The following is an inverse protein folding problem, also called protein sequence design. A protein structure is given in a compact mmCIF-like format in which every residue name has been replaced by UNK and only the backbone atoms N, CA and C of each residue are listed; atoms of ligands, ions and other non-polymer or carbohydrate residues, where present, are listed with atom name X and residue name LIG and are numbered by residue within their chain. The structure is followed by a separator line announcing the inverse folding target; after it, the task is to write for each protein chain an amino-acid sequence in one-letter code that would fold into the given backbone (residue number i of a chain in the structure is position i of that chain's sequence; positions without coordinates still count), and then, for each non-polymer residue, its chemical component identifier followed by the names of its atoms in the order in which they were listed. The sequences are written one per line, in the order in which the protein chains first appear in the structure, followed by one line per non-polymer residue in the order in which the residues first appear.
data_IF_670478584172
#
_entry.id   IF_670478584172
#
_cell.length_a   1.000
_cell.length_b   1.000
_cell.length_c   1.000
_cell.angle_alpha   90.00
_cell.angle_beta   90.00
_cell.angle_gamma   90.00
#
_symmetry.space_group_name_H-M   'P 1'
#
loop_
_entity.id
_entity.type
_entity.pdbx_description
1 polymer ?
#
# COMPACT_ATOMS: atom_id res chain seq x y z
N UNK A 1 17.62 -11.15 2.33
CA UNK A 1 16.35 -11.37 3.34
C UNK A 1 15.71 -10.40 2.31
N UNK A 2 14.02 -10.65 2.30
CA UNK A 2 13.35 -10.02 1.08
C UNK A 2 12.73 -8.91 2.30
N UNK A 3 12.28 -7.78 1.66
CA UNK A 3 11.95 -7.20 2.12
C UNK A 3 10.26 -6.06 1.53
N UNK A 4 9.54 -5.42 2.08
CA UNK A 4 8.29 -4.69 1.24
C UNK A 4 8.80 -3.29 0.81
N UNK A 5 8.81 -3.20 0.16
CA UNK A 5 9.27 -1.73 -0.98
C UNK A 5 8.04 -0.91 -1.14
N UNK A 6 8.52 0.17 -1.42
CA UNK A 6 7.20 1.18 -1.99
C UNK A 6 7.72 1.78 -3.01
N UNK A 7 7.12 1.76 -4.37
CA UNK A 7 7.60 2.11 -5.68
C UNK A 7 6.24 3.00 -5.96
N UNK A 8 6.20 4.11 -6.36
CA UNK A 8 5.24 4.52 -6.69
C UNK A 8 4.87 4.63 -8.71
N UNK A 9 3.58 3.82 -8.62
CA UNK A 9 2.98 3.32 -9.62
C UNK A 9 3.44 3.98 -11.28
N UNK A 10 3.86 5.24 -11.09
CA UNK A 10 4.11 6.05 -11.65
C UNK A 10 5.33 6.60 -12.99
N UNK A 11 6.48 5.86 -11.57
CA UNK A 11 7.80 5.83 -11.73
C UNK A 11 8.17 4.63 -12.81
N UNK A 12 9.13 4.76 -13.93
CA UNK A 12 9.78 4.00 -14.46
C UNK A 12 10.46 2.33 -13.85
N UNK A 13 11.11 2.89 -12.47
CA UNK A 13 11.75 1.69 -12.01
C UNK A 13 10.73 0.36 -11.55
N UNK A 14 11.26 -0.83 -12.75
CA UNK A 14 10.59 -1.77 -12.25
C UNK A 14 11.66 -3.10 -11.55
N UNK A 15 11.83 -2.62 -10.19
CA UNK A 15 12.42 -3.49 -8.95
C UNK A 15 11.28 -4.99 -9.53
N UNK A 16 12.43 -5.83 -9.12
CA UNK A 16 11.75 -7.23 -9.15
C UNK A 16 10.80 -7.52 -8.00
N UNK A 17 10.09 -8.21 -7.87
CA UNK A 17 9.17 -8.55 -6.59
C UNK A 17 7.64 -9.13 -7.32
N UNK A 18 7.27 -9.12 -5.99
CA UNK A 18 5.51 -9.68 -5.66
C UNK A 18 5.22 -8.08 -5.77
N UNK A 19 4.48 -7.56 -6.91
CA UNK A 19 3.57 -6.12 -7.21
C UNK A 19 2.30 -5.85 -6.86
N UNK A 20 1.54 -5.63 -5.63
CA UNK A 20 0.82 -5.04 -4.95
C UNK A 20 0.05 -3.45 -5.51
N UNK A 21 -0.88 -3.34 -6.00
CA UNK A 21 -1.25 -1.77 -5.69
C UNK A 21 -2.14 -2.12 -4.63
N UNK A 22 -2.04 -1.03 -3.86
CA UNK A 22 -2.48 -1.20 -2.33
C UNK A 22 -3.29 0.64 -2.09
N UNK A 23 -3.81 0.85 -3.37
CA UNK A 23 -4.42 1.92 -3.36
C UNK A 23 -5.77 1.73 -3.73
N UNK A 24 -6.75 2.01 -2.64
CA UNK A 24 -8.29 1.59 -3.30
C UNK A 24 -8.81 2.30 -4.74
N UNK A 25 -8.22 3.43 -5.09
CA UNK A 25 -8.39 3.58 -6.63
C UNK A 25 -7.82 3.25 -7.36
N UNK A 26 -7.90 2.91 -9.00
CA UNK A 26 -6.96 2.60 -9.61
C UNK A 26 -6.26 4.00 -10.11
N UNK A 27 -5.12 4.29 -10.52
CA UNK A 27 -3.95 5.26 -10.87
C UNK A 27 -4.58 5.85 -12.37
N UNK A 28 -4.88 6.91 -12.61
CA UNK A 28 -5.39 7.66 -14.03
C UNK A 28 -4.13 7.47 -14.87
N UNK A 29 -4.73 7.08 -16.12
CA UNK A 29 -3.27 6.86 -17.29
C UNK A 29 -2.58 5.91 -17.20
N UNK A 30 -2.79 4.76 -15.97
CA UNK A 30 -1.74 3.47 -15.84
C UNK A 30 -2.98 2.72 -16.56
N UNK A 31 -2.25 1.47 -17.59
CA UNK A 31 -2.71 0.37 -17.88
C UNK A 31 -2.33 -0.94 -17.06
N UNK A 32 -3.33 -1.50 -16.79
CA UNK A 32 -2.50 -3.13 -15.96
C UNK A 32 -0.97 -3.31 -16.61
N UNK A 33 -1.13 -3.63 -17.46
CA UNK A 33 0.25 -4.12 -18.56
C UNK A 33 1.56 -3.40 -18.09
N UNK A 34 1.24 -2.11 -18.35
CA UNK A 34 2.56 -1.01 -17.80
C UNK A 34 2.38 -0.85 -16.35
N UNK A 35 1.65 -1.61 -15.50
CA UNK A 35 2.01 -1.69 -13.74
C UNK A 35 2.52 -3.07 -13.78
N UNK A 36 3.18 -3.95 -14.37
CA UNK A 36 3.11 -5.38 -13.94
C UNK A 36 2.65 -5.64 -12.78
N UNK A 37 1.68 -5.21 -12.86
CA UNK A 37 1.20 -5.38 -11.75
C UNK A 37 0.21 -7.06 -11.15
N UNK A 38 0.50 -7.64 -10.49
CA UNK A 38 0.38 -9.05 -9.78
C UNK A 38 -0.96 -9.19 -8.96
N UNK A 39 -1.30 -7.91 -7.76
CA UNK A 39 -2.44 -8.10 -7.07
C UNK A 39 -3.13 -6.61 -6.87
N UNK A 40 -4.23 -6.51 -7.17
CA UNK A 40 -4.79 -5.12 -6.36
C UNK A 40 -5.55 -5.34 -5.51
N UNK A 41 -4.86 -4.93 -4.09
CA UNK A 41 -5.58 -5.04 -2.89
C UNK A 41 -6.22 -3.94 -2.29
N UNK A 42 -7.48 -3.64 -3.39
CA UNK A 42 -8.33 -2.29 -2.69
C UNK A 42 -8.99 -2.28 -1.84
N UNK A 43 -9.33 -3.20 -0.74
CA UNK A 43 -10.23 -3.47 -0.03
C UNK A 43 -9.02 -2.92 1.30
N UNK A 44 -7.91 -2.95 1.24
CA UNK A 44 -6.59 -2.31 2.47
C UNK A 44 -6.18 -1.30 2.22
N UNK A 45 -6.49 -0.49 1.06
CA UNK A 45 -6.92 1.35 0.76
C UNK A 45 -7.58 1.99 1.83
N UNK A 46 -7.03 2.98 2.30
CA UNK A 46 -7.49 3.62 2.80
C UNK A 46 -9.43 4.29 2.68
N UNK A 47 -10.38 4.16 3.16
CA UNK A 47 -11.69 4.36 2.95
C UNK A 47 -11.86 5.56 2.42
N UNK A 48 -13.17 5.99 1.44
CA UNK A 48 -12.96 7.36 0.47
C UNK A 48 -13.33 7.80 1.44
N UNK A 49 -14.09 8.08 2.45
CA UNK A 49 -14.31 9.01 3.33
C UNK A 49 -12.87 9.77 3.64
N UNK A 50 -12.02 8.46 4.40
CA UNK A 50 -11.24 9.30 5.24
C UNK A 50 -10.03 9.74 4.14
N UNK A 51 -9.81 8.86 2.89
CA UNK A 51 -9.27 9.42 1.82
C UNK A 51 -9.74 11.34 1.19
N UNK A 52 -11.06 11.26 1.56
CA UNK A 52 -10.93 13.03 1.29
C UNK A 52 -11.01 13.67 2.18
N UNK A 53 -10.73 13.09 3.50
CA UNK A 53 -10.77 14.32 4.76
C UNK A 53 -9.22 13.58 4.63
N UNK A 54 -8.80 13.36 4.42
CA UNK A 54 -6.57 13.53 4.20
C UNK A 54 -6.49 14.33 3.38
N UNK A 55 -7.13 14.46 1.97
CA UNK A 55 -6.60 15.23 1.06
C UNK A 55 -5.49 15.58 0.56
N UNK A 56 -4.41 14.58 0.83
CA UNK A 56 -3.11 14.63 0.90
C UNK A 56 -2.45 16.07 1.57
N UNK A 57 -3.24 16.37 2.96
CA UNK A 57 -2.51 17.24 3.59
C UNK A 57 -1.64 16.54 4.83
N UNK A 58 -0.33 17.36 4.68
CA UNK A 58 0.58 17.06 5.56
C UNK A 58 0.57 16.65 7.20
N UNK A 59 -0.20 18.00 7.35
CA UNK A 59 -0.48 18.71 8.93
C UNK A 59 -1.58 17.41 9.67
N UNK A 60 -2.16 16.87 8.40
CA UNK A 60 -3.13 15.98 9.04
C UNK A 60 -2.73 14.44 9.00
N UNK A 61 -1.22 14.14 8.59
CA UNK A 61 -1.02 12.95 8.43
C UNK A 61 -0.77 12.05 9.75
N UNK A 62 -0.25 12.52 10.63
CA UNK A 62 -0.47 12.00 12.35
C UNK A 62 -1.89 11.42 12.32
N UNK A 63 -2.68 12.22 12.19
CA UNK A 63 -4.24 11.64 12.48
C UNK A 63 -4.60 10.95 11.57
N UNK A 64 -4.15 10.94 10.26
CA UNK A 64 -4.88 10.01 9.60
C UNK A 64 -3.94 8.29 9.26
N UNK A 65 -2.71 8.80 9.97
CA UNK A 65 -2.17 7.47 10.31
C UNK A 65 -2.83 6.51 11.39
N UNK A 66 -3.56 7.58 12.59
CA UNK A 66 -4.22 6.62 13.64
C UNK A 66 -5.31 6.19 12.89
N UNK A 67 -6.31 6.97 12.74
CA UNK A 67 -7.28 6.45 11.40
C UNK A 67 -7.62 5.53 10.33
N UNK A 68 -6.52 5.62 9.91
CA UNK A 68 -6.10 4.46 8.79
C UNK A 68 -6.13 3.10 9.39
N UNK A 69 -4.80 3.02 10.22
CA UNK A 69 -4.57 2.07 11.10
C UNK A 69 -5.98 1.00 12.05
N UNK A 70 -6.42 2.11 12.64
CA UNK A 70 -8.37 1.57 12.99
C UNK A 70 -9.22 0.92 11.30
N UNK A 71 -9.09 1.57 10.30
CA UNK A 71 -9.72 1.26 9.35
C UNK A 71 -9.06 -0.39 8.94
N UNK A 72 -7.47 -0.45 9.00
CA UNK A 72 -7.12 -1.70 9.05
C UNK A 72 -7.12 -2.79 9.77
N UNK A 73 -7.36 -2.43 11.15
CA UNK A 73 -7.28 -3.15 12.13
C UNK A 73 -8.81 -3.86 12.42
N UNK A 74 -9.69 -3.25 11.84
CA UNK A 74 -11.55 -3.66 11.65
C UNK A 74 -11.71 -4.38 10.28
N UNK A 75 -10.95 -4.22 9.40
CA UNK A 75 -11.28 -4.92 8.27
C UNK A 75 -10.70 -6.55 7.98
N UNK A 76 -11.41 -7.36 7.78
CA UNK A 76 -11.89 -8.90 7.97
C UNK A 76 -10.47 -8.88 7.04
N UNK A 77 -10.61 -8.36 5.82
CA UNK A 77 -9.61 -8.52 4.95
C UNK A 77 -7.87 -8.92 5.19
N UNK A 78 -8.05 -8.09 5.86
CA UNK A 78 -6.52 -7.80 6.20
C UNK A 78 -5.54 -8.87 6.86
N UNK A 79 -6.21 -9.90 7.78
CA UNK A 79 -5.78 -11.26 7.75
C UNK A 79 -5.42 -11.87 7.04
N UNK A 80 -6.01 -12.35 5.76
CA UNK A 80 -5.94 -12.85 4.67
C UNK A 80 -4.95 -12.21 3.95
N UNK A 81 -4.86 -11.15 3.69
CA UNK A 81 -3.82 -9.76 3.60
C UNK A 81 -2.30 -9.53 3.56
N UNK A 82 -2.58 -10.04 5.45
CA UNK A 82 -0.83 -10.17 5.41
C UNK A 82 -0.58 -11.75 5.79
N UNK A 83 -1.06 -12.95 5.68
CA UNK A 83 -0.78 -13.99 5.41
C UNK A 83 -0.11 -13.80 3.98
N UNK A 84 -0.68 -13.38 2.67
CA UNK A 84 -1.03 -12.99 1.59
C UNK A 84 0.71 -13.25 1.67
N UNK A 85 1.05 -11.53 2.05
CA UNK A 85 2.57 -10.55 2.16
C UNK A 85 3.38 -11.62 2.79
N UNK A 86 3.55 -12.05 3.88
CA UNK A 86 3.96 -12.95 4.65
C UNK A 86 4.73 -14.14 3.40
N UNK A 87 3.97 -15.02 2.72
CA UNK A 87 3.75 -15.74 1.91
C UNK A 87 5.18 -15.50 0.58
N UNK A 88 4.74 -14.05 0.24
CA UNK A 88 5.49 -13.65 -0.92
C UNK A 88 6.69 -13.39 -0.46
N UNK A 89 7.01 -12.71 0.61
CA UNK A 89 7.97 -12.44 0.97
C UNK A 89 8.94 -13.74 1.42
N UNK A 90 8.20 -15.16 1.37
CA UNK A 90 9.14 -16.38 1.30
C UNK A 90 10.18 -16.34 0.03
N UNK A 91 9.70 -16.13 -1.11
CA UNK A 91 9.94 -16.49 -2.29
C UNK A 91 10.76 -14.73 -2.97
N UNK A 92 10.49 -13.95 -2.52
CA UNK A 92 10.81 -12.52 -3.24
C UNK A 92 10.66 -11.57 -2.06
N UNK A 93 11.14 -10.22 -2.62
CA UNK A 93 10.35 -8.77 -2.55
C UNK A 93 9.02 -8.61 -2.41
N UNK A 94 7.96 -7.63 -1.79
CA UNK A 94 6.87 -7.32 -2.24
C UNK A 94 7.07 -5.88 -2.36
N UNK A 95 6.03 -5.44 -3.75
CA UNK A 95 6.30 -4.31 -4.15
C UNK A 95 5.27 -3.58 -3.38
N UNK A 96 4.91 -2.73 -2.67
CA UNK A 96 3.70 -2.05 -2.45
C UNK A 96 3.71 -0.81 -3.21
N UNK A 97 3.02 -0.72 -4.16
CA UNK A 97 2.63 0.25 -5.36
C UNK A 97 1.22 1.22 -5.32
N UNK A 98 1.54 2.65 -4.91
CA UNK A 98 1.12 3.78 -4.94
C UNK A 98 1.10 4.35 -5.37
N UNK A 99 -0.33 5.33 -5.94
CA UNK A 99 -0.40 6.72 -6.89
C UNK A 99 -0.10 8.29 -5.91
N UNK A 100 0.16 8.58 -4.85
CA UNK A 100 0.10 9.53 -4.25
C UNK A 100 1.61 10.40 -5.11
N UNK A 101 1.81 11.67 -4.80
CA UNK A 101 2.69 12.38 -5.28
C UNK A 101 4.28 12.73 -4.06
N UNK A 102 3.06 12.52 -3.44
CA UNK A 102 4.37 12.81 -1.91
C UNK A 102 4.84 11.46 -1.32
N UNK A 103 5.96 10.85 -1.33
CA UNK A 103 6.44 9.59 -1.22
C UNK A 103 5.90 9.47 0.68
N UNK A 104 6.51 10.19 1.11
CA UNK A 104 6.29 10.55 2.72
C UNK A 104 5.58 9.97 3.39
N UNK A 105 4.65 11.03 2.66
CA UNK A 105 2.66 11.24 3.69
C UNK A 105 1.95 10.56 2.66
N UNK A 106 1.87 9.51 2.82
CA UNK A 106 0.77 8.54 2.17
C UNK A 106 0.24 7.39 2.84
N UNK A 107 -0.28 6.39 2.60
CA UNK A 107 -1.04 5.12 2.90
C UNK A 107 -0.08 4.08 3.06
N UNK A 108 0.73 3.91 1.51
CA UNK A 108 1.72 2.83 1.46
C UNK A 108 2.71 2.95 2.58
N UNK A 109 3.12 4.03 3.15
CA UNK A 109 4.15 3.73 4.21
C UNK A 109 3.53 3.37 5.36
N UNK A 110 2.43 4.01 5.89
CA UNK A 110 1.65 3.35 6.63
C UNK A 110 1.35 2.08 6.98
N UNK A 111 1.03 1.49 5.83
CA UNK A 111 0.61 -0.22 5.56
C UNK A 111 2.44 -0.70 5.63
N UNK A 112 3.28 -0.08 5.23
CA UNK A 112 4.57 -0.96 4.98
C UNK A 112 5.03 -1.16 6.70
N UNK A 113 5.18 0.27 7.43
CA UNK A 113 5.47 0.23 8.48
C UNK A 113 4.22 -0.94 9.51
N UNK A 114 2.98 -1.08 9.52
CA UNK A 114 2.18 -1.39 10.08
C UNK A 114 2.72 -3.30 9.88
N UNK A 115 2.64 -3.76 8.60
CA UNK A 115 3.05 -4.96 8.17
C UNK A 115 4.59 -5.54 8.74
N UNK A 116 5.31 -4.57 8.37
CA UNK A 116 6.76 -4.99 9.02
C UNK A 116 7.06 -5.19 10.10
N UNK A 117 5.95 -4.15 10.73
CA UNK A 117 5.83 -4.64 12.64
C UNK A 117 5.54 -5.60 12.96
N UNK A 118 4.18 -6.59 12.43
CA UNK A 118 3.81 -7.69 12.72
C UNK A 118 4.86 -9.42 11.93
N UNK A 119 5.80 -8.73 11.15
CA UNK A 119 6.54 -9.50 11.09
C UNK A 119 7.73 -9.95 11.40
N UNK A 120 8.05 -9.17 12.36
CA UNK A 120 9.16 -9.08 13.49
C UNK A 120 8.86 -10.03 14.62
#
# INVERSE_FOLDING_TARGET
MSEIKLVRIYNHEQEKGFRILVDRLWPRGISKVKADLDLWAKEIGPSNNLRKWFNHDPEKFAEFKTKYLAEIKANSETKSFVELVSEKLKKGDVIFLYGAKDPLHNQAVILKEYFTSLLK
#
